data_IF_562006415970
#
_entry.id   IF_562006415970
#
_cell.length_a   1.000
_cell.length_b   1.000
_cell.length_c   1.000
_cell.angle_alpha   90.00
_cell.angle_beta   90.00
_cell.angle_gamma   90.00
#
_symmetry.space_group_name_H-M   'P 1'
#
loop_
_entity.id
_entity.type
_entity.pdbx_description
1 polymer ?
#
# COMPACT_ATOMS: atom_id res chain seq x y z
N UNK A 1 1.09 -12.23 7.20
CA UNK A 1 -0.39 -11.16 7.20
C UNK A 1 -0.66 -11.02 5.74
N UNK A 2 -1.91 -11.35 5.23
CA UNK A 2 -2.66 -11.41 4.07
C UNK A 2 -2.60 -10.19 4.15
N UNK A 3 -3.09 -9.00 3.63
CA UNK A 3 -3.49 -7.57 3.10
C UNK A 3 -3.39 -7.68 2.14
N UNK A 4 -4.52 -8.57 1.15
CA UNK A 4 -5.02 -8.71 -0.09
C UNK A 4 -6.71 -7.54 -0.02
N UNK A 5 -6.15 -6.27 0.12
CA UNK A 5 -7.27 -5.37 0.18
C UNK A 5 -7.60 -5.26 -1.12
N UNK A 6 -9.40 -6.18 -1.21
CA UNK A 6 -10.12 -5.64 -2.12
C UNK A 6 -10.48 -4.50 -2.19
N UNK A 7 -9.65 -3.81 -3.43
CA UNK A 7 -10.01 -2.68 -4.02
C UNK A 7 -11.34 -2.61 -4.28
N UNK A 8 -12.63 -3.02 -4.09
CA UNK A 8 -13.97 -2.57 -4.92
C UNK A 8 -14.00 -1.04 -4.96
N UNK A 9 -13.03 -0.54 -6.13
CA UNK A 9 -13.68 0.57 -6.47
C UNK A 9 -14.66 0.20 -7.59
N UNK A 10 -15.93 0.30 -6.84
CA UNK A 10 -17.25 0.73 -7.69
C UNK A 10 -17.03 1.65 -8.98
N UNK A 11 -16.18 1.52 -9.97
CA UNK A 11 -16.60 2.13 -11.18
C UNK A 11 -18.17 2.40 -11.34
N UNK A 12 -18.26 3.13 -10.83
CA UNK A 12 -19.87 3.82 -11.13
C UNK A 12 -19.67 4.05 -12.73
N UNK A 13 -20.34 2.73 -13.38
CA UNK A 13 -20.54 3.09 -14.80
C UNK A 13 -21.54 4.23 -15.22
N UNK A 14 -21.19 5.10 -15.55
CA UNK A 14 -21.43 6.43 -16.15
C UNK A 14 -21.02 6.24 -17.69
N UNK A 15 -21.24 5.00 -18.11
CA UNK A 15 -21.37 4.51 -19.44
C UNK A 15 -23.23 4.59 -19.46
N UNK A 16 -23.40 5.72 -19.52
CA UNK A 16 -25.07 5.84 -20.28
C UNK A 16 -25.12 5.41 -21.71
N UNK A 17 -25.75 3.87 -21.98
CA UNK A 17 -26.27 3.27 -23.19
C UNK A 17 -27.25 4.30 -23.64
N UNK A 18 -26.57 5.57 -24.11
CA UNK A 18 -27.62 6.22 -24.68
C UNK A 18 -27.98 5.53 -25.92
N UNK A 19 -29.77 5.11 -25.78
CA UNK A 19 -30.07 4.40 -26.86
C UNK A 19 -30.22 6.03 -27.80
N UNK A 20 -29.69 6.53 -28.65
CA UNK A 20 -29.54 7.56 -29.56
C UNK A 20 -30.95 7.84 -30.21
N UNK A 21 -31.51 8.29 -29.71
CA UNK A 21 -32.73 9.49 -29.61
C UNK A 21 -32.69 10.33 -30.96
N UNK A 22 -33.18 10.17 -32.17
CA UNK A 22 -32.99 11.24 -32.88
C UNK A 22 -32.90 12.28 -32.99
N UNK A 23 -31.82 13.55 -32.41
CA UNK A 23 -31.86 14.50 -32.47
C UNK A 23 -30.60 15.28 -32.59
N UNK A 24 -30.61 15.60 -33.98
CA UNK A 24 -29.86 16.55 -34.51
C UNK A 24 -28.69 17.34 -33.76
N UNK A 25 -28.24 17.45 -33.09
CA UNK A 25 -27.06 18.28 -32.75
C UNK A 25 -25.38 17.63 -33.35
N UNK A 26 -25.28 18.21 -34.10
CA UNK A 26 -23.68 18.15 -34.57
C UNK A 26 -22.90 18.27 -34.20
N UNK A 27 -22.29 17.99 -33.44
CA UNK A 27 -20.85 17.57 -32.73
C UNK A 27 -20.09 16.58 -34.19
N UNK A 28 -19.44 16.98 -34.57
CA UNK A 28 -18.84 16.01 -35.57
C UNK A 28 -18.56 14.69 -34.31
N UNK A 29 -19.18 13.59 -34.29
CA UNK A 29 -18.92 12.09 -33.91
C UNK A 29 -17.72 12.00 -35.03
N UNK A 30 -16.75 11.25 -34.08
CA UNK A 30 -15.58 10.58 -35.09
C UNK A 30 -16.41 9.15 -35.48
N UNK A 31 -16.38 8.76 -36.93
CA UNK A 31 -16.72 8.24 -37.53
C UNK A 31 -16.10 6.75 -36.29
N UNK A 32 -17.48 5.80 -36.63
CA UNK A 32 -17.18 4.24 -36.03
C UNK A 32 -16.19 3.43 -36.23
N UNK A 33 -15.51 3.13 -37.63
CA UNK A 33 -14.60 2.91 -38.50
C UNK A 33 -13.88 3.67 -39.07
N UNK A 34 -12.13 3.96 -38.01
CA UNK A 34 -10.96 4.92 -39.06
C UNK A 34 -9.85 3.74 -39.58
N UNK A 35 -10.53 2.32 -39.98
CA UNK A 35 -9.57 1.67 -40.66
C UNK A 35 -9.16 2.30 -42.03
N UNK A 36 -7.83 2.48 -42.31
CA UNK A 36 -8.07 2.91 -43.59
C UNK A 36 -8.01 2.09 -44.93
N UNK A 37 -8.55 2.92 -45.79
CA UNK A 37 -9.82 2.04 -46.93
C UNK A 37 -10.80 1.64 -46.89
N UNK A 38 -11.18 1.84 -45.33
CA UNK A 38 -13.09 1.45 -45.09
C UNK A 38 -13.78 1.51 -46.00
N UNK A 39 -14.70 0.68 -46.98
CA UNK A 39 -15.35 1.27 -47.56
C UNK A 39 -17.07 0.92 -46.76
N UNK A 40 -18.12 1.47 -46.28
CA UNK A 40 -19.02 1.43 -45.43
C UNK A 40 -20.21 0.51 -46.35
N UNK A 41 -20.51 -0.84 -45.85
CA UNK A 41 -21.47 -1.60 -46.03
C UNK A 41 -22.78 -0.77 -46.55
N UNK A 42 -23.27 -1.46 -47.54
CA UNK A 42 -24.92 -1.16 -47.27
C UNK A 42 -25.77 -1.76 -46.68
N UNK A 43 -26.39 -0.69 -45.96
CA UNK A 43 -27.16 -0.66 -44.66
C UNK A 43 -28.42 -1.31 -45.14
N UNK A 44 -28.60 -2.49 -44.59
CA UNK A 44 -30.40 -3.31 -44.25
C UNK A 44 -31.22 -3.05 -43.54
N UNK A 45 -32.61 -3.02 -44.03
CA UNK A 45 -33.57 -2.23 -43.63
C UNK A 45 -34.59 -3.37 -43.19
N UNK A 46 -35.41 -3.27 -41.63
CA UNK A 46 -36.17 -4.23 -41.03
C UNK A 46 -37.02 -4.72 -41.92
N UNK A 47 -37.55 -6.21 -42.33
CA UNK A 47 -38.75 -6.21 -42.52
C UNK A 47 -39.81 -5.90 -41.70
N UNK A 48 -40.80 -5.33 -42.61
CA UNK A 48 -42.23 -4.57 -42.13
C UNK A 48 -42.49 -4.92 -41.04
N UNK A 49 -42.70 -6.17 -40.60
CA UNK A 49 -43.74 -6.94 -39.82
C UNK A 49 -42.55 -6.76 -38.35
N UNK A 50 -41.61 -6.74 -38.43
CA UNK A 50 -40.82 -6.96 -37.68
C UNK A 50 -40.34 -5.32 -37.13
N UNK A 51 -40.02 -4.75 -37.54
CA UNK A 51 -39.89 -3.19 -37.63
C UNK A 51 -41.10 -2.56 -36.83
N UNK A 52 -42.02 -3.06 -37.45
CA UNK A 52 -43.72 -2.65 -36.57
C UNK A 52 -43.84 -2.98 -35.19
N UNK A 53 -43.27 -4.34 -34.69
CA UNK A 53 -43.25 -4.98 -33.48
C UNK A 53 -42.41 -4.07 -32.71
N UNK A 54 -41.17 -3.68 -33.77
CA UNK A 54 -39.62 -3.15 -32.55
C UNK A 54 -40.33 -1.24 -32.48
N UNK A 55 -40.51 -1.07 -32.98
CA UNK A 55 -41.27 0.38 -33.21
C UNK A 55 -42.15 0.54 -31.57
N UNK A 56 -43.28 -0.38 -31.91
CA UNK A 56 -44.38 -0.46 -30.42
C UNK A 56 -43.08 -0.74 -28.78
N UNK A 57 -42.38 -1.61 -29.35
CA UNK A 57 -41.90 -2.06 -28.33
C UNK A 57 -41.08 -0.47 -27.71
N UNK A 58 -40.16 0.04 -28.86
CA UNK A 58 -39.45 1.22 -28.49
C UNK A 58 -40.49 2.43 -27.80
N UNK A 59 -41.71 2.61 -28.37
CA UNK A 59 -42.67 3.26 -27.51
C UNK A 59 -43.23 3.08 -26.43
N UNK A 60 -43.29 1.94 -25.85
CA UNK A 60 -43.39 1.21 -24.70
C UNK A 60 -42.48 1.30 -23.55
N UNK A 61 -41.01 1.25 -24.19
CA UNK A 61 -39.82 1.45 -23.67
C UNK A 61 -39.98 3.44 -23.23
N UNK A 62 -40.20 4.56 -23.95
CA UNK A 62 -39.88 5.84 -23.87
C UNK A 62 -41.30 6.35 -23.39
N UNK A 63 -42.24 5.47 -23.38
CA UNK A 63 -43.26 5.69 -21.87
C UNK A 63 -42.87 5.01 -20.23
N UNK A 64 -41.51 4.52 -20.41
CA UNK A 64 -41.22 4.51 -19.19
C UNK A 64 -41.94 2.60 -18.45
N UNK A 65 -42.63 1.83 -19.72
CA UNK A 65 -43.10 0.56 -19.91
C UNK A 65 -41.99 0.06 -20.01
N UNK A 66 -40.77 -0.41 -19.24
CA UNK A 66 -39.39 -1.20 -19.64
C UNK A 66 -40.11 -2.52 -19.65
N UNK A 67 -40.75 -3.44 -18.94
CA UNK A 67 -40.73 -4.54 -18.41
C UNK A 67 -41.97 -5.43 -19.82
N UNK A 68 -42.82 -4.14 -20.34
CA UNK A 68 -43.95 -4.46 -21.81
C UNK A 68 -43.07 -4.54 -22.70
N UNK A 69 -42.29 -3.29 -23.02
CA UNK A 69 -41.33 -3.46 -24.25
C UNK A 69 -40.46 -4.97 -24.12
N UNK A 70 -39.72 -5.06 -22.99
CA UNK A 70 -39.19 -6.32 -22.70
C UNK A 70 -40.27 -7.85 -23.02
N UNK A 71 -41.59 -7.84 -22.85
CA UNK A 71 -42.39 -8.78 -23.00
C UNK A 71 -42.88 -8.98 -24.58
N UNK A 72 -42.95 -7.42 -25.03
CA UNK A 72 -42.97 -7.82 -26.42
C UNK A 72 -42.08 -7.80 -28.12
N UNK A 73 -40.83 -7.16 -27.07
CA UNK A 73 -39.63 -7.89 -27.89
C UNK A 73 -39.51 -9.90 -27.76
N UNK A 74 -39.74 -10.18 -26.98
CA UNK A 74 -39.89 -11.92 -26.61
C UNK A 74 -40.56 -12.05 -27.62
N UNK A 75 -41.88 -11.78 -27.78
CA UNK A 75 -42.67 -11.91 -28.91
C UNK A 75 -42.43 -12.40 -30.54
N UNK A 76 -41.41 -11.39 -30.72
CA UNK A 76 -41.06 -11.14 -31.90
C UNK A 76 -40.26 -12.52 -32.67
N UNK A 77 -40.91 -13.06 -33.80
CA UNK A 77 -40.35 -14.15 -34.40
C UNK A 77 -39.40 -13.52 -35.93
N UNK A 78 -38.47 -13.23 -35.56
CA UNK A 78 -37.46 -12.88 -36.39
C UNK A 78 -37.08 -14.39 -37.44
N UNK A 79 -37.32 -13.89 -38.75
CA UNK A 79 -36.53 -14.93 -39.67
C UNK A 79 -35.50 -14.79 -40.57
N UNK A 80 -34.90 -13.69 -40.74
CA UNK A 80 -34.14 -12.65 -40.99
C UNK A 80 -32.89 -12.46 -40.44
N UNK A 81 -31.63 -12.76 -40.69
CA UNK A 81 -30.40 -12.65 -39.74
C UNK A 81 -30.36 -11.27 -39.07
N UNK A 82 -30.90 -10.23 -40.07
CA UNK A 82 -30.83 -8.95 -39.53
C UNK A 82 -31.84 -8.28 -38.58
N UNK A 83 -33.09 -9.05 -38.90
CA UNK A 83 -34.12 -8.76 -37.86
C UNK A 83 -33.96 -9.33 -36.73
N UNK A 84 -33.24 -10.83 -36.73
CA UNK A 84 -32.59 -11.19 -35.45
C UNK A 84 -31.88 -10.38 -34.60
N UNK A 85 -30.46 -10.03 -35.47
CA UNK A 85 -29.68 -9.07 -34.52
C UNK A 85 -30.39 -7.67 -34.52
N UNK A 86 -31.10 -7.14 -34.70
CA UNK A 86 -32.02 -5.77 -34.26
C UNK A 86 -32.89 -6.24 -32.94
N UNK A 87 -33.34 -7.52 -32.95
CA UNK A 87 -34.46 -7.47 -31.92
C UNK A 87 -33.10 -8.35 -30.73
N UNK A 88 -32.30 -8.73 -31.10
CA UNK A 88 -31.84 -8.92 -30.04
C UNK A 88 -30.90 -8.10 -29.43
N UNK A 89 -30.52 -7.15 -30.35
CA UNK A 89 -29.70 -5.58 -29.98
C UNK A 89 -30.38 -5.06 -29.15
N UNK A 90 -31.78 -4.55 -28.94
CA UNK A 90 -32.74 -3.74 -28.60
C UNK A 90 -32.80 -4.77 -26.64
N UNK A 91 -33.70 -6.25 -26.99
CA UNK A 91 -33.78 -7.01 -26.16
C UNK A 91 -32.30 -7.07 -24.93
N UNK A 92 -31.44 -7.04 -25.44
CA UNK A 92 -30.49 -7.37 -24.79
C UNK A 92 -29.99 -5.60 -24.24
N UNK A 93 -30.17 -4.96 -24.65
CA UNK A 93 -30.04 -3.33 -24.40
C UNK A 93 -30.82 -3.28 -23.01
N UNK A 94 -32.19 -4.10 -23.07
CA UNK A 94 -33.03 -3.28 -22.05
C UNK A 94 -33.02 -3.98 -20.85
N UNK A 95 -32.42 -5.07 -21.09
CA UNK A 95 -32.46 -6.50 -20.07
C UNK A 95 -30.87 -6.02 -19.32
N UNK A 96 -29.58 -5.33 -19.87
CA UNK A 96 -28.72 -4.87 -19.18
C UNK A 96 -29.12 -3.41 -18.31
N UNK A 97 -30.24 -2.90 -18.06
CA UNK A 97 -30.67 -2.33 -16.88
C UNK A 97 -31.30 -2.54 -15.94
N UNK A 98 -31.55 -3.96 -16.29
CA UNK A 98 -32.70 -4.94 -15.09
C UNK A 98 -31.72 -6.02 -13.96
N UNK A 99 -32.21 -5.59 -12.87
CA UNK A 99 -31.32 -5.81 -11.65
C UNK A 99 -32.03 -7.48 -12.02
N UNK A 100 -30.56 -8.03 -12.11
CA UNK A 100 -30.13 -9.50 -11.81
C UNK A 100 -30.28 -10.23 -13.47
N UNK A 101 -30.22 -9.43 -14.70
CA UNK A 101 -30.37 -9.77 -16.00
C UNK A 101 -29.13 -9.50 -16.94
N UNK A 102 -28.47 -9.39 -16.14
CA UNK A 102 -26.97 -9.06 -16.60
C UNK A 102 -26.06 -9.72 -17.43
N UNK A 103 -26.36 -11.64 -16.93
CA UNK A 103 -25.77 -12.54 -17.72
C UNK A 103 -27.01 -12.90 -18.97
N UNK A 104 -28.19 -12.60 -18.92
CA UNK A 104 -29.34 -12.25 -20.40
C UNK A 104 -29.12 -11.50 -20.99
N UNK A 105 -29.28 -10.20 -20.61
CA UNK A 105 -28.26 -9.47 -21.41
C UNK A 105 -27.56 -9.62 -22.10
N UNK A 106 -26.14 -9.90 -21.64
CA UNK A 106 -24.74 -10.83 -22.72
C UNK A 106 -25.09 -11.77 -23.46
N UNK A 107 -26.41 -12.45 -22.98
CA UNK A 107 -26.51 -13.71 -24.53
C UNK A 107 -26.97 -12.94 -25.74
N UNK A 108 -28.19 -12.11 -25.35
CA UNK A 108 -29.05 -11.25 -26.59
C UNK A 108 -27.95 -10.40 -27.15
N UNK A 109 -27.29 -9.80 -26.57
CA UNK A 109 -26.23 -8.37 -26.89
C UNK A 109 -25.03 -9.10 -27.96
N UNK A 110 -24.31 -10.15 -27.22
CA UNK A 110 -23.50 -11.26 -28.02
C UNK A 110 -23.99 -11.62 -29.42
N UNK A 111 -25.33 -12.58 -28.98
CA UNK A 111 -26.01 -12.81 -30.43
C UNK A 111 -26.08 -11.90 -31.45
N UNK A 112 -26.04 -10.30 -31.35
CA UNK A 112 -26.73 -9.07 -31.93
C UNK A 112 -25.91 -9.06 -32.72
N UNK A 113 -23.98 -9.12 -32.69
CA UNK A 113 -23.00 -8.78 -33.16
C UNK A 113 -22.64 -9.62 -33.66
N UNK A 114 -22.81 -11.16 -33.45
CA UNK A 114 -22.36 -12.14 -34.04
C UNK A 114 -21.71 -12.58 -35.49
N UNK A 115 -22.89 -12.28 -35.97
CA UNK A 115 -22.97 -12.18 -37.73
C UNK A 115 -22.14 -11.14 -38.31
N UNK A 116 -22.22 -9.70 -37.56
CA UNK A 116 -21.63 -8.67 -37.92
C UNK A 116 -22.12 -7.81 -39.21
N UNK A 117 -23.60 -7.65 -39.38
CA UNK A 117 -25.00 -7.41 -40.22
C UNK A 117 -25.42 -6.21 -39.26
N UNK A 118 -25.16 -5.67 -37.89
CA UNK A 118 -25.95 -4.75 -37.66
C UNK A 118 -24.77 -3.67 -38.74
N UNK A 119 -25.46 -1.79 -38.41
CA UNK A 119 -25.07 -0.83 -39.12
C UNK A 119 -23.58 -1.06 -38.37
N UNK A 120 -22.60 -0.04 -38.53
CA UNK A 120 -20.84 -0.06 -37.87
C UNK A 120 -21.23 0.74 -36.31
N UNK A 121 -22.07 1.64 -36.27
CA UNK A 121 -22.36 2.10 -35.24
C UNK A 121 -22.64 1.58 -34.03
N UNK A 122 -23.83 0.30 -34.18
CA UNK A 122 -24.87 -0.20 -33.72
C UNK A 122 -23.69 -1.36 -33.28
N UNK A 123 -22.71 -1.64 -34.30
CA UNK A 123 -21.65 -3.12 -34.00
C UNK A 123 -20.64 -2.38 -33.42
N UNK A 124 -20.06 -1.74 -33.31
CA UNK A 124 -19.09 -0.92 -32.65
C UNK A 124 -19.17 -0.58 -31.50
N UNK A 125 -20.24 -0.46 -30.86
CA UNK A 125 -21.07 0.24 -29.68
C UNK A 125 -21.38 -1.15 -28.80
N UNK A 126 -21.93 -2.39 -29.40
CA UNK A 126 -22.82 -3.57 -29.13
C UNK A 126 -21.45 -4.43 -28.55
N UNK A 127 -20.43 -3.92 -29.79
CA UNK A 127 -19.47 -5.52 -29.28
C UNK A 127 -18.80 -4.81 -28.14
N UNK A 128 -18.32 -3.63 -28.18
CA UNK A 128 -17.96 -3.01 -26.94
C UNK A 128 -18.52 -3.29 -25.97
N UNK A 129 -19.67 -3.08 -25.87
CA UNK A 129 -20.56 -3.39 -24.20
C UNK A 129 -20.80 -4.54 -24.18
N UNK A 130 -20.61 -5.78 -25.28
CA UNK A 130 -20.18 -6.97 -24.79
C UNK A 130 -19.04 -7.32 -23.90
N UNK A 131 -18.05 -6.86 -24.41
CA UNK A 131 -17.03 -7.02 -24.00
C UNK A 131 -16.68 -5.93 -22.37
N UNK A 132 -17.23 -5.51 -21.78
CA UNK A 132 -17.84 -4.62 -20.77
C UNK A 132 -18.72 -5.55 -19.63
N UNK A 133 -19.62 -6.00 -20.44
CA UNK A 133 -20.79 -6.71 -19.32
C UNK A 133 -19.81 -7.90 -19.33
N UNK A 134 -19.15 -8.59 -20.31
CA UNK A 134 -18.02 -9.90 -19.91
C UNK A 134 -17.32 -9.55 -18.71
N UNK A 135 -16.51 -8.45 -18.72
CA UNK A 135 -15.56 -7.95 -17.73
C UNK A 135 -16.46 -7.48 -16.30
N UNK A 136 -17.79 -7.53 -16.42
CA UNK A 136 -18.67 -7.38 -14.77
C UNK A 136 -18.66 -9.15 -14.54
N UNK A 137 -19.82 -9.64 -15.15
CA UNK A 137 -19.63 -10.89 -15.33
C UNK A 137 -18.77 -11.81 -15.23
N UNK A 138 -17.43 -10.95 -14.86
CA UNK A 138 -15.87 -11.88 -14.54
C UNK A 138 -15.71 -13.43 -15.66
N UNK A 139 -16.07 -12.54 -16.80
CA UNK A 139 -15.81 -13.49 -18.14
C UNK A 139 -14.16 -12.88 -18.77
N UNK A 140 -12.93 -12.77 -18.04
CA UNK A 140 -12.46 -12.48 -18.82
C UNK A 140 -12.08 -12.71 -20.00
N UNK A 141 -11.82 -13.71 -20.38
CA UNK A 141 -11.52 -14.32 -21.60
C UNK A 141 -12.52 -13.96 -22.95
N UNK A 142 -13.85 -14.00 -22.51
CA UNK A 142 -14.86 -13.24 -23.36
C UNK A 142 -14.84 -11.87 -23.25
N UNK A 143 -14.18 -11.01 -22.88
CA UNK A 143 -14.38 -9.68 -22.29
C UNK A 143 -13.04 -9.36 -23.60
N UNK A 144 -11.88 -9.72 -23.50
CA UNK A 144 -10.74 -9.57 -24.11
C UNK A 144 -10.63 -10.22 -25.53
N UNK A 145 -11.72 -10.92 -25.95
CA UNK A 145 -11.85 -10.95 -26.96
C UNK A 145 -12.68 -10.24 -28.09
N UNK A 146 -13.89 -9.89 -27.05
CA UNK A 146 -14.84 -8.41 -27.57
C UNK A 146 -14.05 -6.98 -27.45
N UNK A 147 -12.91 -7.01 -26.86
CA UNK A 147 -12.38 -5.46 -27.28
C UNK A 147 -11.62 -5.52 -28.01
N UNK A 148 -10.72 -7.34 -28.13
CA UNK A 148 -9.82 -7.18 -29.29
C UNK A 148 -10.57 -7.60 -31.16
N UNK A 149 -12.40 -7.61 -30.84
CA UNK A 149 -12.85 -7.44 -32.15
C UNK A 149 -13.36 -6.50 -32.35
N UNK A 150 -13.21 -5.40 -31.21
CA UNK A 150 -13.69 -4.34 -31.59
C UNK A 150 -12.85 -3.11 -31.86
N UNK A 151 -11.48 -3.66 -31.43
CA UNK A 151 -10.44 -2.72 -32.29
C UNK A 151 -9.85 -3.23 -33.43
N UNK A 152 -9.91 -4.66 -33.74
CA UNK A 152 -10.28 -4.79 -34.90
C UNK A 152 -10.93 -4.48 -36.15
N UNK A 153 -12.68 -4.07 -35.88
CA UNK A 153 -13.40 -3.55 -36.59
C UNK A 153 -12.83 -2.20 -36.67
N UNK A 154 -12.93 -1.24 -35.35
CA UNK A 154 -13.10 -0.20 -35.54
C UNK A 154 -11.42 0.62 -35.95
N UNK A 155 -10.55 0.16 -36.02
CA UNK A 155 -9.31 0.64 -35.78
C UNK A 155 -8.90 1.45 -35.00
N UNK A 156 -9.45 1.79 -34.08
CA UNK A 156 -9.62 2.59 -33.12
C UNK A 156 -8.26 2.48 -31.55
N UNK A 157 -7.79 3.07 -31.03
CA UNK A 157 -7.19 3.12 -29.59
C UNK A 157 -8.16 3.85 -28.69
N UNK A 158 -8.15 3.00 -27.71
CA UNK A 158 -9.18 3.73 -26.36
C UNK A 158 -8.47 3.21 -25.49
N UNK A 159 -7.92 4.12 -24.43
CA UNK A 159 -7.10 4.32 -23.48
C UNK A 159 -7.94 3.29 -22.03
N UNK A 160 -9.27 3.22 -22.19
CA UNK A 160 -9.76 2.62 -21.10
C UNK A 160 -10.38 1.03 -21.61
N UNK A 161 -10.37 1.19 -22.84
CA UNK A 161 -10.23 -0.53 -23.31
C UNK A 161 -8.89 -1.07 -23.01
N UNK A 162 -7.82 -0.65 -23.37
CA UNK A 162 -6.81 -0.81 -22.98
C UNK A 162 -6.61 -0.96 -21.07
N UNK A 163 -7.27 -0.66 -20.48
CA UNK A 163 -7.22 -0.33 -19.24
C UNK A 163 -8.02 -1.97 -18.75
N UNK A 164 -9.10 -1.91 -19.53
CA UNK A 164 -9.73 -2.78 -19.14
C UNK A 164 -9.22 -4.35 -19.72
N UNK A 165 -8.77 -4.62 -20.76
CA UNK A 165 -7.91 -5.43 -20.88
C UNK A 165 -6.43 -5.64 -20.30
N UNK A 166 -5.83 -5.15 -19.49
CA UNK A 166 -4.66 -5.21 -18.71
C UNK A 166 -5.57 -5.42 -17.09
N UNK A 167 -6.52 -5.04 -16.90
CA UNK A 167 -7.04 -5.64 -15.56
C UNK A 167 -7.51 -7.36 -15.99
N UNK A 168 -8.50 -7.12 -17.21
CA UNK A 168 -9.07 -8.78 -17.60
C UNK A 168 -7.54 -9.69 -17.25
N UNK A 169 -6.42 -9.40 -17.83
CA UNK A 169 -5.16 -9.96 -18.21
C UNK A 169 -5.02 -10.28 -16.56
N UNK A 170 -4.66 -9.64 -15.49
CA UNK A 170 -4.50 -9.61 -14.23
C UNK A 170 -5.19 -10.36 -13.39
N UNK A 171 -6.54 -9.89 -13.91
CA UNK A 171 -7.38 -11.37 -12.96
C UNK A 171 -7.22 -12.26 -13.46
N UNK A 172 -7.08 -12.70 -14.69
CA UNK A 172 -6.52 -14.42 -15.29
C UNK A 172 -5.10 -14.80 -14.59
N UNK A 173 -4.22 -13.78 -13.83
CA UNK A 173 -3.17 -14.02 -13.62
C UNK A 173 -1.94 -14.52 -14.65
N UNK A 174 -2.29 -13.77 -15.90
CA UNK A 174 -1.54 -13.79 -16.89
C UNK A 174 -0.85 -12.56 -16.88
N UNK A 175 0.21 -12.62 -15.89
CA UNK A 175 1.05 -11.19 -15.45
C UNK A 175 1.58 -11.08 -16.87
N UNK A 176 2.20 -11.39 -17.58
CA UNK A 176 2.95 -10.90 -19.14
C UNK A 176 2.27 -10.15 -19.60
N UNK A 177 1.14 -10.74 -20.17
CA UNK A 177 0.28 -10.09 -20.89
C UNK A 177 -0.53 -8.45 -20.45
N UNK A 178 -0.30 -8.62 -18.80
CA UNK A 178 -0.63 -7.76 -18.65
C UNK A 178 0.01 -5.90 -19.24
N UNK A 179 1.13 -6.35 -19.24
CA UNK A 179 2.35 -5.13 -19.73
C UNK A 179 1.95 -4.48 -20.84
N UNK A 180 1.18 -5.02 -21.97
CA UNK A 180 1.03 -4.77 -23.32
C UNK A 180 -0.05 -3.50 -23.44
N UNK A 181 -1.48 -3.83 -23.06
CA UNK A 181 -2.23 -3.24 -22.76
C UNK A 181 -1.91 -1.84 -21.76
N UNK A 182 -1.49 -2.47 -20.53
CA UNK A 182 -0.94 -1.26 -19.92
C UNK A 182 -0.08 0.09 -20.31
N UNK A 183 0.49 -0.53 -20.77
CA UNK A 183 1.87 0.65 -21.62
C UNK A 183 0.50 1.39 -22.89
N UNK A 184 -0.03 0.77 -23.78
CA UNK A 184 -1.44 1.08 -24.34
C UNK A 184 -2.25 2.37 -24.01
N UNK A 185 -2.53 1.99 -22.57
CA UNK A 185 -2.80 2.96 -22.04
C UNK A 185 -2.91 4.02 -21.43
N UNK A 186 -1.46 3.94 -21.22
CA UNK A 186 -0.23 5.11 -21.01
C UNK A 186 -0.41 6.13 -22.19
N UNK A 187 -0.10 5.35 -22.91
CA UNK A 187 0.26 6.07 -24.26
C UNK A 187 -0.79 7.26 -24.63
N UNK A 188 -1.65 6.49 -24.38
CA UNK A 188 -3.21 6.82 -25.06
C UNK A 188 -4.44 7.71 -24.50
N UNK A 189 -3.58 7.42 -23.10
CA UNK A 189 -4.51 8.73 -22.13
C UNK A 189 -4.05 10.03 -22.51
N UNK A 190 -4.70 10.89 -22.11
CA UNK A 190 -4.27 12.27 -22.66
C UNK A 190 -3.12 13.19 -21.64
N UNK A 191 -3.78 12.79 -20.34
CA UNK A 191 -3.27 12.82 -19.09
C UNK A 191 -3.16 11.31 -18.29
N UNK A 192 -1.76 11.54 -17.59
CA UNK A 192 -1.42 10.60 -16.75
C UNK A 192 -2.56 10.04 -16.06
N UNK A 193 -2.70 8.50 -16.42
CA UNK A 193 -3.30 8.04 -15.77
C UNK A 193 -3.09 6.81 -14.65
N UNK A 194 -3.35 7.11 -13.71
CA UNK A 194 -2.59 6.14 -12.22
C UNK A 194 -3.16 4.78 -12.02
N UNK A 195 -4.06 4.42 -12.72
CA UNK A 195 -4.68 3.24 -12.29
C UNK A 195 -3.57 2.55 -13.65
N UNK A 196 -3.47 2.55 -15.12
CA UNK A 196 -2.65 2.04 -15.80
C UNK A 196 -1.42 1.64 -15.59
N UNK A 197 -0.54 2.42 -14.74
CA UNK A 197 0.89 1.97 -14.14
C UNK A 197 0.11 1.44 -12.91
N UNK A 198 -0.66 1.38 -11.96
CA UNK A 198 -0.96 0.41 -11.05
C UNK A 198 -0.91 -1.04 -11.61
N UNK A 199 -2.10 -1.41 -13.13
CA UNK A 199 -1.89 -2.18 -12.71
C UNK A 199 -0.31 -3.21 -13.64
N UNK A 200 0.56 -2.41 -14.73
CA UNK A 200 1.42 -2.88 -14.47
C UNK A 200 2.45 -2.84 -13.46
N UNK A 201 2.31 -2.40 -12.52
CA UNK A 201 3.39 -2.77 -10.83
C UNK A 201 2.52 -3.75 -10.34
N UNK A 202 1.43 -3.91 -10.73
CA UNK A 202 0.91 -4.98 -9.86
C UNK A 202 1.28 -6.34 -10.53
N UNK A 203 1.40 -6.17 -12.04
CA UNK A 203 1.69 -7.21 -12.66
C UNK A 203 3.64 -7.80 -12.65
N UNK A 204 4.01 -6.80 -12.11
CA UNK A 204 5.31 -7.16 -12.27
C UNK A 204 5.55 -7.51 -10.57
N UNK A 205 4.55 -6.88 -9.73
CA UNK A 205 5.16 -7.90 -8.35
C UNK A 205 4.94 -8.81 -8.23
N UNK A 206 3.47 -9.57 -8.73
CA UNK A 206 2.96 -10.93 -8.63
C UNK A 206 3.89 -11.77 -9.84
N UNK A 207 4.81 -11.28 -10.67
CA UNK A 207 5.62 -12.04 -11.45
C UNK A 207 6.74 -12.25 -10.99
N UNK A 208 7.34 -11.18 -9.87
CA UNK A 208 7.80 -11.10 -9.25
C UNK A 208 9.42 -10.13 -9.63
N UNK A 209 9.33 -9.78 -10.55
CA UNK A 209 9.63 -8.64 -11.26
C UNK A 209 9.93 -7.16 -10.21
N UNK A 210 10.33 -7.56 -9.45
CA UNK A 210 10.59 -6.02 -9.04
C UNK A 210 11.34 -4.60 -8.71
N UNK A 211 12.73 -5.33 -9.36
CA UNK A 211 13.20 -3.95 -10.08
C UNK A 211 12.18 -3.52 -11.28
N UNK A 212 11.47 -4.00 -12.31
CA UNK A 212 10.72 -3.50 -13.37
C UNK A 212 9.43 -2.75 -12.55
N UNK A 213 8.96 -3.42 -11.39
CA UNK A 213 8.11 -2.60 -10.08
C UNK A 213 8.58 -1.17 -9.61
N UNK A 214 9.59 -1.04 -9.21
CA UNK A 214 10.84 0.05 -8.98
C UNK A 214 10.49 1.40 -10.25
N UNK A 215 11.07 0.56 -11.08
CA UNK A 215 11.44 1.62 -12.28
C UNK A 215 9.46 2.22 -12.40
N UNK A 216 8.60 1.74 -12.60
CA UNK A 216 7.14 2.08 -13.07
C UNK A 216 6.91 2.87 -11.80
N UNK A 217 7.30 2.99 -10.48
CA UNK A 217 6.97 3.40 -8.79
C UNK A 217 7.35 4.94 -9.10
N UNK A 218 8.55 4.45 -9.56
CA UNK A 218 9.63 5.95 -9.83
C UNK A 218 9.21 6.92 -10.85
N UNK A 219 8.53 6.55 -11.46
CA UNK A 219 7.86 7.08 -12.77
C UNK A 219 6.61 7.66 -11.96
N UNK A 220 5.54 7.04 -11.21
CA UNK A 220 5.04 7.53 -10.80
C UNK A 220 4.56 8.87 -9.74
N UNK A 221 6.05 8.47 -8.89
CA UNK A 221 6.14 9.38 -7.66
C UNK A 221 6.72 10.67 -8.31
N UNK A 222 7.04 11.10 -9.76
CA UNK A 222 7.30 11.70 -10.41
C UNK A 222 6.06 12.65 -11.07
N UNK A 223 5.28 11.64 -11.44
CA UNK A 223 3.94 12.07 -12.19
C UNK A 223 3.10 12.60 -11.20
N UNK A 224 3.25 12.17 -10.12
CA UNK A 224 1.72 12.08 -8.95
C UNK A 224 2.39 12.24 -7.60
N UNK A 225 3.13 13.38 -7.72
CA UNK A 225 4.30 13.64 -6.18
C UNK A 225 3.62 13.59 -4.89
N UNK A 226 2.09 14.44 -5.22
CA UNK A 226 1.31 14.47 -3.70
C UNK A 226 0.68 12.95 -3.05
N UNK A 227 0.84 12.18 -4.34
CA UNK A 227 0.38 11.17 -3.47
C UNK A 227 0.80 9.68 -2.34
N UNK A 228 0.92 10.26 -1.18
CA UNK A 228 1.60 9.33 -0.32
C UNK A 228 1.70 7.99 -0.69
N UNK A 229 0.61 7.46 -1.29
CA UNK A 229 0.66 5.54 -1.44
C UNK A 229 1.77 5.14 -2.09
N UNK A 230 1.84 6.21 -3.35
CA UNK A 230 3.46 5.62 -4.03
C UNK A 230 4.70 5.62 -3.50
N UNK A 231 5.05 6.78 -2.64
CA UNK A 231 5.97 6.71 -2.20
C UNK A 231 6.09 5.76 -0.67
N UNK A 232 5.32 5.71 -0.20
CA UNK A 232 5.36 4.54 0.86
C UNK A 232 5.68 2.82 -0.01
N UNK A 233 4.60 2.68 -1.30
CA UNK A 233 5.35 1.44 -2.44
C UNK A 233 6.77 1.21 -2.37
N UNK A 234 7.20 2.71 -3.19
CA UNK A 234 8.71 2.61 -3.17
C UNK A 234 9.36 2.15 -2.33
N UNK A 235 9.12 3.01 -1.50
CA UNK A 235 9.94 2.58 -0.25
C UNK A 235 10.12 1.20 0.26
N UNK A 236 8.70 0.88 0.07
CA UNK A 236 8.91 -1.08 0.56
C UNK A 236 9.27 -1.62 -0.57
N UNK A 237 8.97 -1.48 -2.09
CA UNK A 237 9.89 -1.94 -2.72
C UNK A 237 11.62 -1.97 -3.10
N UNK A 238 12.01 -0.83 -2.45
CA UNK A 238 13.79 -0.90 -2.30
C UNK A 238 13.87 -1.69 -1.01
N UNK A 239 13.00 -1.93 -0.10
CA UNK A 239 13.41 -2.50 0.95
C UNK A 239 12.98 -4.07 0.83
N UNK A 240 12.63 -4.40 -0.31
CA UNK A 240 12.08 -6.25 -0.49
C UNK A 240 13.61 -6.32 -1.32
N UNK A 241 13.85 -5.33 -2.32
CA UNK A 241 15.23 -5.56 -2.91
C UNK A 241 16.78 -4.47 -1.64
N UNK A 242 16.24 -4.83 -0.72
CA UNK A 242 17.36 -4.49 0.02
C UNK A 242 18.45 -3.23 -0.36
N UNK A 243 17.56 -2.66 -1.25
CA UNK A 243 18.44 -1.32 -1.44
C UNK A 243 18.28 -0.44 -0.09
N UNK A 244 18.99 -0.30 1.04
CA UNK A 244 18.65 0.19 2.38
C UNK A 244 18.64 1.95 2.35
N UNK A 245 19.38 2.28 1.23
CA UNK A 245 19.88 3.66 1.21
C UNK A 245 19.05 4.19 0.39
N UNK A 246 18.49 3.99 -0.73
CA UNK A 246 17.40 4.14 -1.66
C UNK A 246 16.27 4.15 -0.52
N UNK A 247 15.66 3.35 0.01
CA UNK A 247 14.36 2.87 1.29
C UNK A 247 14.63 4.21 2.55
N UNK A 248 15.60 4.42 2.76
CA UNK A 248 15.87 5.24 3.64
C UNK A 248 15.60 7.13 3.02
N UNK A 249 15.85 7.08 1.71
CA UNK A 249 16.33 8.00 1.09
C UNK A 249 14.85 8.80 1.19
N UNK A 250 13.56 7.69 0.61
CA UNK A 250 12.23 7.70 0.37
C UNK A 250 11.31 7.95 1.24
N UNK A 251 11.81 7.07 2.52
CA UNK A 251 10.97 6.94 3.97
C UNK A 251 11.22 8.65 4.60
N UNK A 252 12.56 9.08 4.37
CA UNK A 252 12.79 10.19 5.12
C UNK A 252 12.38 11.13 4.46
N UNK A 253 12.38 11.24 3.69
CA UNK A 253 11.24 12.50 2.29
C UNK A 253 9.85 12.34 2.47
N UNK A 254 9.30 10.73 2.54
CA UNK A 254 7.68 10.96 3.02
C UNK A 254 7.52 11.33 4.08
N UNK A 255 8.21 11.13 5.12
CA UNK A 255 8.58 11.73 6.48
C UNK A 255 8.32 13.41 6.56
N UNK A 256 8.97 13.95 5.87
CA UNK A 256 9.29 15.65 5.57
C UNK A 256 8.41 16.04 4.99
N UNK A 257 7.22 15.11 4.19
CA UNK A 257 6.25 15.92 3.84
C UNK A 257 4.90 15.19 4.24
N UNK A 258 5.30 14.38 5.63
CA UNK A 258 3.71 14.22 6.54
C UNK A 258 3.06 12.97 5.70
N UNK A 259 3.76 12.20 4.94
CA UNK A 259 2.73 11.21 4.23
C UNK A 259 3.08 10.06 5.01
N UNK A 260 4.13 9.92 6.16
CA UNK A 260 3.90 8.28 7.17
C UNK A 260 2.85 8.85 8.68
N UNK A 261 2.23 8.19 8.63
CA UNK A 261 1.26 8.35 9.47
C UNK A 261 0.82 7.71 10.10
N UNK A 262 1.59 6.07 10.00
CA UNK A 262 1.27 4.64 10.95
C UNK A 262 2.31 4.80 11.94
N UNK A 263 2.01 3.68 13.25
CA UNK A 263 3.09 3.15 13.80
C UNK A 263 4.20 2.08 12.96
N UNK A 264 3.81 1.66 12.10
CA UNK A 264 4.56 0.77 11.27
C UNK A 264 5.29 1.35 10.49
N UNK A 265 5.27 2.72 9.78
CA UNK A 265 5.83 3.53 8.98
C UNK A 265 6.79 3.91 9.76
N UNK A 266 6.44 4.96 10.98
CA UNK A 266 8.06 5.71 11.78
C UNK A 266 8.56 4.18 12.01
N UNK A 267 8.51 3.18 12.96
CA UNK A 267 9.57 1.84 12.96
C UNK A 267 10.04 1.82 11.78
N UNK A 268 9.62 1.45 10.80
CA UNK A 268 10.06 1.21 9.64
C UNK A 268 11.79 2.42 9.30
N UNK A 269 10.97 3.39 9.37
CA UNK A 269 12.17 4.78 9.39
C UNK A 269 12.96 5.14 10.25
N UNK A 270 12.76 4.59 11.83
CA UNK A 270 13.59 4.44 12.61
C UNK A 270 14.37 3.35 12.55
N UNK A 271 14.58 2.40 11.97
CA UNK A 271 14.43 0.71 11.89
C UNK A 271 16.15 1.30 11.08
N UNK A 272 15.64 1.92 9.60
CA UNK A 272 16.54 2.30 8.69
C UNK A 272 17.44 3.14 9.05
N UNK A 273 17.14 4.12 9.65
CA UNK A 273 18.09 5.36 10.24
C UNK A 273 18.88 4.42 10.99
N UNK A 274 18.86 3.37 12.31
CA UNK A 274 19.34 2.70 13.15
C UNK A 274 20.29 1.58 12.30
N UNK A 275 19.65 1.12 11.10
CA UNK A 275 20.80 0.04 10.19
C UNK A 275 21.61 0.84 9.52
N UNK A 276 21.66 1.80 9.39
CA UNK A 276 22.53 3.16 8.78
C UNK A 276 23.29 3.56 9.57
N UNK A 277 23.53 3.38 10.48
CA UNK A 277 24.37 4.31 11.81
C UNK A 277 23.94 5.40 11.92
N UNK A 278 23.12 6.02 12.24
CA UNK A 278 22.42 6.80 12.00
C UNK A 278 21.28 7.01 13.76
N UNK A 279 22.28 6.38 14.81
CA UNK A 279 21.46 6.18 15.83
C UNK A 279 20.73 7.26 16.57
N UNK A 280 21.32 8.33 16.39
CA UNK A 280 20.71 9.03 17.08
C UNK A 280 18.84 10.02 16.61
N UNK A 281 19.00 10.02 14.83
CA UNK A 281 17.54 10.51 14.09
C UNK A 281 17.24 9.38 14.79
N UNK A 282 16.98 7.70 14.93
CA UNK A 282 16.47 6.75 15.38
C UNK A 282 15.55 7.00 16.70
N UNK A 283 16.48 7.60 17.22
CA UNK A 283 16.04 7.76 18.77
C UNK A 283 14.83 8.91 18.96
N UNK A 284 15.51 10.45 18.02
CA UNK A 284 14.47 11.57 18.43
C UNK A 284 13.32 11.16 17.59
N UNK A 285 13.03 10.30 16.23
CA UNK A 285 11.87 9.86 15.61
C UNK A 285 10.68 8.90 16.55
N UNK A 286 11.50 8.01 17.42
CA UNK A 286 10.86 7.11 18.45
C UNK A 286 10.41 7.73 19.05
N UNK A 287 11.39 8.65 20.11
CA UNK A 287 10.77 9.45 21.34
C UNK A 287 9.83 10.75 21.07
N UNK A 288 9.58 11.18 20.21
CA UNK A 288 8.67 12.00 19.51
C UNK A 288 7.30 11.39 19.59
N UNK A 289 7.58 10.47 18.64
CA UNK A 289 6.19 9.24 18.46
C UNK A 289 5.64 8.65 19.68
N UNK A 290 6.57 8.40 20.64
CA UNK A 290 6.35 7.73 21.74
C UNK A 290 5.27 9.68 22.60
N UNK A 291 6.05 10.17 22.90
CA UNK A 291 5.90 11.32 23.24
C UNK A 291 4.19 12.07 22.67
N UNK A 292 3.59 11.47 21.66
CA UNK A 292 2.54 11.90 20.73
C UNK A 292 1.78 10.92 20.91
N UNK A 293 1.57 9.68 21.56
CA UNK A 293 1.05 8.47 21.46
C UNK A 293 0.62 7.81 20.42
N UNK A 294 1.67 8.51 19.25
CA UNK A 294 1.39 7.42 17.77
C UNK A 294 2.43 6.16 18.54
N UNK A 295 3.08 5.94 19.10
CA UNK A 295 3.92 4.64 19.14
C UNK A 295 3.45 4.51 20.65
N UNK A 296 3.55 3.31 21.05
CA UNK A 296 2.97 2.37 22.46
C UNK A 296 3.86 3.00 23.19
N UNK A 297 3.73 3.41 24.62
CA UNK A 297 4.91 3.54 25.65
C UNK A 297 5.10 2.23 26.75
N UNK A 298 4.63 1.55 26.02
CA UNK A 298 5.01 0.24 26.59
C UNK A 298 6.50 0.04 27.19
N UNK A 299 6.60 -1.00 28.05
CA UNK A 299 8.38 -1.48 28.25
C UNK A 299 9.70 -1.28 27.50
N UNK A 300 8.85 -2.35 26.36
CA UNK A 300 9.98 -2.58 25.67
C UNK A 300 10.14 -1.48 24.17
N UNK A 301 9.45 -0.90 24.21
CA UNK A 301 8.54 0.13 23.16
C UNK A 301 10.20 1.09 24.00
N UNK A 302 10.33 2.07 25.37
CA UNK A 302 10.58 2.74 25.58
C UNK A 302 12.10 2.27 25.96
N UNK A 303 12.51 1.07 26.63
CA UNK A 303 13.80 0.85 26.68
C UNK A 303 14.58 0.55 25.11
N UNK A 304 13.64 0.69 23.89
CA UNK A 304 14.81 0.60 22.99
C UNK A 304 14.49 2.00 22.22
N UNK A 305 14.33 3.43 22.41
CA UNK A 305 14.49 4.40 22.47
C UNK A 305 15.82 4.73 23.44
N UNK A 306 15.68 4.31 24.46
CA UNK A 306 16.84 4.41 25.59
C UNK A 306 18.07 3.75 24.80
N UNK A 307 17.88 2.44 24.15
CA UNK A 307 19.09 1.80 23.28
C UNK A 307 19.76 2.55 22.34
N UNK A 308 18.70 3.21 21.85
CA UNK A 308 19.15 4.42 20.20
C UNK A 308 19.90 5.70 20.77
N UNK A 309 19.33 6.14 21.87
CA UNK A 309 20.20 7.13 22.36
C UNK A 309 21.40 6.91 23.35
N UNK A 310 21.62 5.30 24.06
CA UNK A 310 22.82 4.81 24.73
C UNK A 310 24.00 4.88 23.59
N UNK A 311 23.64 3.99 22.33
CA UNK A 311 24.49 4.04 20.88
C UNK A 311 24.95 4.96 20.38
N UNK A 312 23.78 6.54 20.70
CA UNK A 312 24.37 7.77 20.16
C UNK A 312 25.20 8.30 20.92
N UNK A 313 25.05 7.94 22.48
CA UNK A 313 26.21 8.48 22.93
C UNK A 313 25.40 9.52 23.97
N UNK A 314 24.07 9.55 23.58
CA UNK A 314 23.11 10.24 24.27
C UNK A 314 22.79 10.26 26.20
N UNK A 315 23.38 9.56 26.81
CA UNK A 315 23.78 8.99 28.27
C UNK A 315 22.03 9.49 28.99
N UNK A 316 22.46 10.62 29.05
CA UNK A 316 21.01 11.52 29.94
C UNK A 316 19.69 10.97 29.64
N UNK A 317 19.50 11.15 27.90
CA UNK A 317 18.01 10.63 27.09
C UNK A 317 18.46 9.25 27.33
N UNK A 318 18.86 8.60 27.31
CA UNK A 318 18.44 7.08 27.53
C UNK A 318 18.48 6.74 28.99
N UNK A 319 19.18 7.21 30.30
CA UNK A 319 18.78 7.05 31.61
C UNK A 319 17.35 7.43 31.88
N UNK A 320 16.82 8.51 31.20
CA UNK A 320 15.14 8.81 31.45
C UNK A 320 14.42 7.96 30.51
N UNK A 321 14.70 7.37 29.50
CA UNK A 321 13.96 6.63 28.57
C UNK A 321 13.57 4.93 29.59
N UNK A 322 15.23 4.86 29.82
CA UNK A 322 15.12 3.56 30.84
C UNK A 322 14.93 3.41 32.50
N UNK A 323 14.91 4.88 32.88
CA UNK A 323 14.16 5.10 33.93
C UNK A 323 12.30 4.81 33.60
N UNK A 324 11.72 5.47 32.80
CA UNK A 324 10.45 5.03 32.17
C UNK A 324 10.21 3.65 32.13
N UNK A 325 10.69 3.24 31.67
CA UNK A 325 10.67 1.57 31.18
C UNK A 325 10.26 0.85 32.53
N UNK A 326 11.61 1.17 33.56
CA UNK A 326 11.61 0.53 34.73
C UNK A 326 10.25 0.59 36.04
N UNK A 327 9.39 1.49 35.67
CA UNK A 327 8.69 1.73 36.10
C UNK A 327 6.89 0.98 35.55
N UNK A 328 7.05 0.71 33.90
CA UNK A 328 5.92 0.25 33.63
C UNK A 328 5.93 -1.35 34.68
N UNK A 329 6.81 -2.61 34.79
CA UNK A 329 6.66 -3.55 34.41
C UNK A 329 7.77 -3.64 36.30
N UNK A 330 8.32 -2.61 36.85
CA UNK A 330 8.97 -2.66 38.26
C UNK A 330 10.53 -3.50 37.88
N UNK A 331 10.48 -3.24 36.65
CA UNK A 331 11.91 -3.92 36.08
C UNK A 331 13.18 -3.50 36.42
N UNK A 332 14.60 -4.35 37.66
CA UNK A 332 15.12 -3.80 37.99
C UNK A 332 16.44 -3.40 37.17
N UNK A 333 16.23 -4.70 36.08
CA UNK A 333 17.47 -4.18 35.07
C UNK A 333 17.42 -3.10 34.24
N UNK A 334 16.17 -2.26 34.30
CA UNK A 334 15.99 -1.01 33.56
C UNK A 334 16.55 -0.24 34.51
N UNK A 335 16.41 -0.11 35.79
CA UNK A 335 16.96 0.39 37.01
C UNK A 335 18.63 0.25 36.81
N UNK A 336 18.98 -0.45 36.49
CA UNK A 336 20.64 -0.77 36.70
C UNK A 336 21.31 -0.16 35.09
N UNK A 337 20.18 -0.29 34.03
CA UNK A 337 20.80 0.21 33.03
C UNK A 337 20.71 2.01 32.85
N UNK A 338 19.48 2.41 33.40
CA UNK A 338 19.67 4.06 33.86
C UNK A 338 20.96 4.48 34.47
N UNK A 339 21.38 3.59 35.93
CA UNK A 339 22.48 3.63 36.74
C UNK A 339 23.99 3.58 35.90
N UNK A 340 24.05 2.57 35.40
CA UNK A 340 25.48 2.62 34.00
C UNK A 340 24.86 3.62 33.04
N UNK A 341 24.22 4.19 32.68
CA UNK A 341 23.63 6.01 31.83
C UNK A 341 24.27 6.87 32.35
N UNK A 342 23.94 7.07 33.80
CA UNK A 342 24.10 8.09 34.32
C UNK A 342 25.39 8.00 35.11
N UNK A 343 25.85 6.95 35.30
CA UNK A 343 27.19 6.97 35.48
C UNK A 343 28.37 7.53 34.36
N UNK A 344 27.79 6.72 32.78
CA UNK A 344 28.69 7.20 32.35
C UNK A 344 28.55 8.98 31.67
N UNK A 345 27.38 9.40 32.12
CA UNK A 345 26.87 10.75 32.28
C UNK A 345 27.68 11.43 32.83
N UNK A 346 28.81 11.38 33.88
CA UNK A 346 28.98 11.40 35.28
C UNK A 346 27.87 12.08 36.21
N UNK A 347 26.90 11.82 36.08
CA UNK A 347 25.57 12.19 37.35
C UNK A 347 26.02 10.85 38.15
N UNK A 348 26.91 10.97 38.93
CA UNK A 348 27.52 9.74 39.81
C UNK A 348 26.10 9.81 40.74
N UNK A 349 25.20 10.91 41.56
CA UNK A 349 24.62 11.03 42.43
C UNK A 349 23.33 10.16 41.65
N UNK A 350 22.56 10.64 40.75
CA UNK A 350 21.82 9.91 39.76
C UNK A 350 21.95 8.76 39.56
N UNK A 351 23.36 7.75 39.54
CA UNK A 351 24.10 6.54 39.21
C UNK A 351 23.29 6.04 40.32
N UNK A 352 23.93 6.39 41.56
CA UNK A 352 23.67 6.16 43.29
C UNK A 352 22.12 5.16 43.79
N UNK A 353 21.71 5.97 43.30
CA UNK A 353 19.85 6.35 43.40
C UNK A 353 19.73 4.95 42.41
N UNK A 354 19.89 5.33 41.48
CA UNK A 354 19.64 3.77 40.46
C UNK A 354 19.68 2.63 40.82
N UNK A 355 20.82 2.52 40.65
CA UNK A 355 21.50 1.45 40.77
C UNK A 355 21.31 0.80 42.47
N UNK A 356 21.32 1.72 43.31
CA UNK A 356 20.44 0.99 44.80
C UNK A 356 19.15 0.83 44.51
N UNK A 357 18.40 0.86 44.29
CA UNK A 357 17.19 0.79 43.54
C UNK A 357 17.27 -0.15 42.94
N UNK A 358 17.76 -0.56 42.31
CA UNK A 358 18.07 -1.88 41.06
C UNK A 358 18.81 -2.94 42.21
N UNK A 359 19.11 -2.95 43.54
CA UNK A 359 19.66 -3.82 44.26
C UNK A 359 18.74 -3.99 45.29
N UNK A 360 17.81 -3.17 45.63
CA UNK A 360 16.86 -3.37 46.53
C UNK A 360 15.93 -4.08 46.02
N UNK A 361 15.65 -4.48 44.74
CA UNK A 361 14.28 -5.07 43.57
C UNK A 361 15.29 -6.05 43.21
N UNK A 362 16.71 -6.86 43.80
CA UNK A 362 17.03 -8.36 43.38
C UNK A 362 17.61 -7.89 41.95
N UNK A 363 17.88 -7.14 41.27
CA UNK A 363 19.26 -7.01 39.51
C UNK A 363 19.23 -8.42 39.64
N UNK A 364 19.53 -9.27 38.70
CA UNK A 364 19.90 -10.59 38.67
C UNK A 364 21.94 -10.50 38.50
N UNK A 365 22.11 -9.29 37.84
CA UNK A 365 23.55 -8.99 38.03
C UNK A 365 24.27 -8.36 38.80
N UNK A 366 23.74 -8.62 40.69
CA UNK A 366 24.10 -7.88 41.66
C UNK A 366 25.86 -7.12 41.55
N UNK A 367 26.81 -8.56 41.10
CA UNK A 367 27.73 -8.19 40.92
C UNK A 367 28.33 -6.95 40.38
N UNK A 368 28.04 -6.95 39.13
CA UNK A 368 27.97 -5.61 38.31
C UNK A 368 27.53 -4.32 38.50
N UNK A 369 26.65 -4.60 39.14
CA UNK A 369 25.65 -3.28 39.78
C UNK A 369 26.23 -2.68 40.89
N UNK A 370 26.83 -3.70 41.59
CA UNK A 370 27.87 -3.31 42.65
C UNK A 370 29.29 -3.18 42.67
N UNK A 371 29.92 -3.20 40.94
CA UNK A 371 30.87 -3.14 40.30
C UNK A 371 30.60 -1.13 40.37
N UNK A 372 29.17 -0.60 39.32
CA UNK A 372 29.45 0.60 39.05
C UNK A 372 29.00 1.00 40.30
N UNK A 373 27.76 0.92 41.40
CA UNK A 373 27.87 1.15 42.51
C UNK A 373 29.38 1.77 43.59
N UNK A 374 30.56 0.83 43.00
CA UNK A 374 31.68 1.09 43.80
C UNK A 374 32.39 2.40 42.87
N UNK A 375 31.99 2.58 41.47
CA UNK A 375 32.84 3.58 40.55
C UNK A 375 32.16 4.65 41.07
N UNK A 376 30.70 4.89 41.19
CA UNK A 376 29.51 6.07 41.60
C UNK A 376 30.00 6.80 42.93
N UNK A 377 30.24 5.40 44.35
CA UNK A 377 30.85 6.37 45.16
C UNK A 377 32.08 6.66 45.44
N UNK A 378 33.21 5.89 44.31
CA UNK A 378 34.34 6.25 44.42
C UNK A 378 34.60 8.22 43.79
N UNK A 379 33.95 8.25 42.89
CA UNK A 379 33.42 9.45 41.95
C UNK A 379 33.19 10.91 43.16
N UNK A 380 32.14 10.05 44.09
CA UNK A 380 31.65 11.34 44.91
C UNK A 380 32.52 11.08 46.42
N UNK A 381 33.36 10.49 46.28
CA UNK A 381 34.17 10.98 47.31
C UNK A 381 34.09 9.83 48.65
N UNK A 382 32.97 8.93 48.95
CA UNK A 382 32.22 7.80 49.44
C UNK A 382 33.11 6.87 49.71
N UNK A 383 34.77 6.87 49.74
CA UNK A 383 35.38 5.20 50.04
C UNK A 383 34.85 4.40 50.73
N UNK A 384 34.51 4.49 51.92
CA UNK A 384 33.66 3.62 53.09
C UNK A 384 32.71 3.01 51.94
N UNK A 385 32.06 3.66 51.43
CA UNK A 385 30.86 2.79 50.48
C UNK A 385 31.25 2.22 49.38
N UNK A 386 32.64 2.54 48.62
CA UNK A 386 32.96 2.32 47.27
C UNK A 386 33.95 1.35 47.98
N UNK A 387 34.77 0.91 48.69
CA UNK A 387 34.98 -0.29 49.29
C UNK A 387 34.15 -1.36 49.70
N UNK A 388 33.11 -1.04 50.43
CA UNK A 388 31.72 -1.99 50.54
C UNK A 388 31.16 -3.02 49.29
N UNK A 389 31.15 -1.80 48.40
CA UNK A 389 30.17 -1.67 47.04
C UNK A 389 31.45 -3.20 46.24
N UNK A 390 32.80 -2.42 46.16
CA UNK A 390 33.86 -3.30 45.59
C UNK A 390 33.88 -4.67 46.51
N UNK A 391 33.45 -4.79 47.44
CA UNK A 391 33.82 -6.45 48.24
C UNK A 391 32.88 -7.30 47.47
N UNK A 392 31.38 -6.66 47.56
CA UNK A 392 30.15 -7.23 47.08
C UNK A 392 30.68 -7.59 45.66
N UNK A 393 31.26 -6.55 44.90
CA UNK A 393 31.38 -6.98 43.14
C UNK A 393 32.82 -8.06 43.14
N UNK A 394 33.73 -8.35 44.53
CA UNK A 394 34.48 -9.57 43.91
C UNK A 394 34.23 -11.10 44.32
N UNK A 395 32.89 -10.90 45.11
CA UNK A 395 32.20 -12.05 45.28
C UNK A 395 31.91 -12.84 43.83
N UNK A 396 31.42 -11.99 42.89
CA UNK A 396 31.21 -12.04 41.52
C UNK A 396 32.16 -12.46 40.58
N UNK A 397 32.31 -13.97 40.00
CA UNK A 397 33.72 -14.76 39.34
C UNK A 397 33.53 -13.67 38.54
N UNK A 398 32.78 -13.21 37.50
CA UNK A 398 32.65 -12.43 35.91
C UNK A 398 33.24 -10.93 36.15
N UNK A 399 33.37 -10.40 37.59
CA UNK A 399 33.57 -8.76 37.16
C UNK A 399 34.85 -8.91 38.80
N UNK A 400 34.91 -9.94 39.48
CA UNK A 400 35.83 -10.44 40.67
C UNK A 400 37.56 -9.59 40.14
N UNK A 401 38.00 -9.64 39.36
CA UNK A 401 39.44 -9.04 38.52
C UNK A 401 39.43 -7.95 38.47
N UNK A 402 38.41 -6.95 38.01
CA UNK A 402 38.12 -5.75 37.93
C UNK A 402 38.13 -5.19 39.40
N UNK A 403 37.42 -5.58 40.24
CA UNK A 403 37.15 -5.16 41.48
C UNK A 403 38.14 -5.19 42.21
N UNK A 404 39.22 -6.57 41.81
CA UNK A 404 40.61 -6.72 42.60
C UNK A 404 41.46 -5.48 41.96
N UNK A 405 41.40 -5.10 40.62
CA UNK A 405 42.24 -3.83 40.44
C UNK A 405 42.07 -3.01 40.90
N UNK A 406 40.53 -2.21 41.24
CA UNK A 406 40.64 -1.02 41.89
C UNK A 406 40.55 -0.95 43.54
N UNK A 407 40.69 -1.93 44.19
CA UNK A 407 40.68 -2.05 45.82
C UNK A 407 42.10 -1.16 46.54
N UNK A 408 43.10 -1.35 45.71
CA UNK A 408 44.20 -0.58 45.86
C UNK A 408 44.58 0.59 45.86
N UNK A 409 43.72 1.21 45.10
CA UNK A 409 43.46 2.84 44.63
C UNK A 409 42.00 3.03 45.42
N UNK A 410 41.29 2.77 45.54
CA UNK A 410 40.02 3.06 46.91
C UNK A 410 40.97 3.42 48.01
N UNK A 411 41.49 2.09 48.78
CA UNK A 411 42.49 2.05 49.71
C UNK A 411 43.44 3.66 49.81
N UNK A 412 44.50 3.34 48.90
CA UNK A 412 44.77 4.53 48.70
C UNK A 412 44.55 5.91 49.13
N UNK A 413 43.80 6.60 47.86
CA UNK A 413 42.44 7.76 47.92
C UNK A 413 41.41 7.91 49.57
N UNK A 414 41.05 6.89 49.99
CA UNK A 414 40.48 6.66 51.23
C UNK A 414 41.83 7.43 52.70
N UNK A 415 43.26 6.44 52.57
CA UNK A 415 43.93 6.68 53.44
C UNK A 415 44.42 8.04 52.97
N UNK A 416 44.58 8.83 51.80
CA UNK A 416 45.15 10.33 51.57
C UNK A 416 43.99 11.50 52.17
N UNK A 417 42.67 10.80 52.32
CA UNK A 417 41.60 11.54 53.11
C UNK A 417 41.25 11.52 54.19
N UNK A 418 42.69 10.69 54.85
CA UNK A 418 42.11 10.23 56.49
C UNK A 418 41.03 9.27 56.57
N UNK A 419 40.56 8.43 55.94
CA UNK A 419 39.35 7.46 55.91
C UNK A 419 40.25 6.55 56.07
N UNK A 420 39.52 5.33 57.05
CA UNK A 420 39.95 4.25 57.49
C UNK A 420 39.45 3.37 56.71
N UNK A 421 39.71 2.35 56.32
CA UNK A 421 38.94 1.06 55.54
C UNK A 421 39.40 -0.13 55.17
#
# INVERSE_FOLDING_TARGET
MKMVSKIKTSLIVAGGITLSAFSSVSLAQEPPVLCAGYERPKTQLLGERVGKKLNAAFEAYNEDRVTEAIAMLREIEAKEEFDQASVDKFLGQLLASQDGKSQESLTFLARSVEKKILNDGDYASITKAVGDLSLNEEKYEDALKYYQRWMDFTCKEDANVYLRMAKAHLDLKQYDKVIGPADNAIRTFDKPNKNAYALKVSAFYESKKIPEAIDVVETVVQLFPDDKTWWNRLGMFYLLEERYDDALSVFELSYKQGFLTTKSQINTLAQLYSSQDVPFKAAEIQAKYVKSGLLDSDEKTLANVAALYARSKNFKQAADFYGRAAKIENNPEYLSKKGEMLLTAEDYKGAITALEAALAQNVEKEGRVSYSLMEAYFYTGDFRKAFEYNQKAKSDRTIRRNALAWEPYIKEKAKNRGIRI
#
